data_IF_160248975452
#
_entry.id   IF_160248975452
#
_cell.length_a   1.000
_cell.length_b   1.000
_cell.length_c   1.000
_cell.angle_alpha   90.00
_cell.angle_beta   90.00
_cell.angle_gamma   90.00
#
_symmetry.space_group_name_H-M   'P 1'
#
loop_
_entity.id
_entity.type
_entity.pdbx_description
1 polymer ?
#
# COMPACT_ATOMS: atom_id res chain seq x y z
N UNK A 1 10.70 0.29 -27.04
CA UNK A 1 11.76 1.44 -27.13
C UNK A 1 11.62 2.28 -26.11
N UNK A 2 10.47 2.71 -25.01
CA UNK A 2 10.81 3.65 -23.95
C UNK A 2 10.85 2.27 -22.38
N UNK A 3 10.32 1.34 -22.63
CA UNK A 3 10.34 0.35 -22.09
C UNK A 3 11.67 -0.48 -21.75
N UNK A 4 12.02 -0.68 -22.79
CA UNK A 4 13.44 -1.41 -22.65
C UNK A 4 14.57 -0.58 -22.95
N UNK A 5 14.33 0.76 -22.79
CA UNK A 5 15.48 1.66 -22.20
C UNK A 5 15.45 2.03 -21.07
N UNK A 6 14.75 1.60 -19.96
CA UNK A 6 14.31 1.98 -18.80
C UNK A 6 14.67 0.55 -18.57
N UNK A 7 14.37 -0.38 -18.88
CA UNK A 7 14.83 -1.70 -18.58
C UNK A 7 16.42 -1.73 -18.56
N UNK A 8 16.73 -1.47 -19.40
CA UNK A 8 18.34 -1.54 -19.55
C UNK A 8 18.79 -0.73 -18.25
N UNK A 9 18.74 0.52 -18.20
CA UNK A 9 18.96 1.17 -17.21
C UNK A 9 18.81 0.69 -15.34
N UNK A 10 17.85 -0.45 -15.56
CA UNK A 10 17.42 -0.58 -13.87
C UNK A 10 18.76 -1.85 -14.19
N UNK A 11 19.24 -2.70 -14.47
CA UNK A 11 19.97 -3.12 -15.27
C UNK A 11 21.60 -3.00 -14.80
N UNK A 12 22.02 -1.57 -15.74
CA UNK A 12 22.74 -0.69 -15.35
C UNK A 12 23.10 -0.31 -14.05
N UNK A 13 21.69 0.23 -13.61
CA UNK A 13 21.93 0.55 -11.83
C UNK A 13 22.28 -0.63 -11.10
N UNK A 14 21.94 -1.17 -11.15
CA UNK A 14 21.98 -3.25 -10.62
C UNK A 14 23.36 -2.90 -10.55
N UNK A 15 24.03 -3.29 -12.02
CA UNK A 15 25.43 -3.84 -12.28
C UNK A 15 26.82 -2.57 -11.80
N UNK A 16 26.30 -1.21 -11.28
CA UNK A 16 26.97 -0.65 -10.83
C UNK A 16 27.49 -0.33 -9.11
N UNK A 17 26.00 -0.39 -8.09
CA UNK A 17 26.02 -0.33 -7.13
C UNK A 17 26.36 -1.14 -6.21
N UNK A 18 26.18 -1.13 -4.58
CA UNK A 18 27.12 -2.70 -4.18
C UNK A 18 26.24 -3.43 -3.37
N UNK A 19 24.54 -3.47 -4.14
CA UNK A 19 23.73 -4.63 -3.92
C UNK A 19 23.71 -5.17 -5.63
N UNK A 20 23.44 -6.53 -5.45
CA UNK A 20 23.36 -7.52 -6.72
C UNK A 20 21.84 -7.83 -6.75
N UNK A 21 21.21 -8.44 -7.68
CA UNK A 21 19.84 -8.81 -7.95
C UNK A 21 19.83 -10.29 -6.96
N UNK A 22 20.59 -10.59 -5.82
CA UNK A 22 20.61 -11.99 -5.29
C UNK A 22 20.72 -11.77 -3.78
N UNK A 23 19.70 -12.77 -3.46
CA UNK A 23 18.87 -13.03 -1.88
C UNK A 23 20.81 -12.36 -0.85
N UNK A 24 21.59 -13.55 -1.71
CA UNK A 24 23.15 -12.92 -0.66
C UNK A 24 23.59 -11.70 -0.44
N UNK A 25 23.70 -10.92 -1.80
CA UNK A 25 23.87 -9.89 -1.74
C UNK A 25 22.78 -8.80 -1.17
N UNK A 26 21.55 -9.51 -0.91
CA UNK A 26 20.90 -8.21 -0.63
C UNK A 26 20.63 -8.85 1.38
N UNK A 27 20.75 -9.59 1.34
CA UNK A 27 21.22 -9.78 3.04
C UNK A 27 22.46 -8.84 3.58
N UNK A 28 22.52 -8.03 3.44
CA UNK A 28 24.08 -7.21 3.78
C UNK A 28 23.14 -5.55 4.00
N UNK A 29 21.48 -5.38 3.52
CA UNK A 29 20.61 -4.29 4.00
C UNK A 29 20.31 -4.30 5.72
N UNK A 30 20.47 -3.46 5.86
CA UNK A 30 20.38 -2.92 7.69
C UNK A 30 19.31 -1.74 7.02
N UNK A 31 18.02 -2.05 8.03
CA UNK A 31 17.07 -1.78 8.45
C UNK A 31 17.92 0.28 8.96
N UNK A 32 17.07 0.78 8.55
CA UNK A 32 17.45 2.19 8.59
C UNK A 32 16.94 3.12 9.85
N UNK A 33 17.62 3.56 10.93
CA UNK A 33 17.63 4.03 12.24
C UNK A 33 16.59 5.00 12.15
N UNK A 34 15.99 5.88 11.04
CA UNK A 34 14.71 6.48 10.54
C UNK A 34 13.18 5.70 11.38
N UNK A 35 13.24 4.51 10.45
CA UNK A 35 12.25 3.41 10.81
C UNK A 35 12.29 3.06 11.75
N UNK A 36 13.18 2.04 12.47
CA UNK A 36 12.95 1.87 13.78
C UNK A 36 13.09 2.47 14.84
N UNK A 37 13.03 3.88 14.85
CA UNK A 37 13.02 5.00 15.72
C UNK A 37 11.57 5.60 15.38
N UNK A 38 10.74 5.53 14.84
CA UNK A 38 9.82 5.93 14.25
C UNK A 38 8.67 5.56 14.56
N UNK A 39 8.29 4.39 14.59
CA UNK A 39 7.31 3.05 15.43
C UNK A 39 5.87 3.55 14.88
N UNK A 40 5.46 4.44 14.47
CA UNK A 40 4.29 4.93 14.20
C UNK A 40 4.37 5.57 12.35
N UNK A 41 3.48 5.14 11.77
CA UNK A 41 2.88 5.43 10.48
C UNK A 41 1.46 5.95 10.23
N UNK A 42 1.17 6.74 8.99
CA UNK A 42 0.05 6.61 8.51
C UNK A 42 -0.02 6.10 7.03
N UNK A 43 -1.05 5.05 6.80
CA UNK A 43 -1.11 4.54 5.72
C UNK A 43 -2.15 5.14 4.80
N UNK A 44 -2.81 5.54 3.57
CA UNK A 44 -3.84 6.09 2.80
C UNK A 44 -4.35 5.25 1.66
N UNK A 45 -5.40 5.22 2.19
CA UNK A 45 -6.51 4.01 0.78
C UNK A 45 -7.31 5.20 0.59
N UNK A 46 -7.16 5.80 -0.66
CA UNK A 46 -7.26 6.79 -1.32
C UNK A 46 -7.66 6.52 -2.69
N UNK A 47 -8.65 6.12 -3.46
CA UNK A 47 -8.35 5.55 -4.73
C UNK A 47 -10.01 5.97 -5.71
N UNK A 48 -10.17 5.50 -7.06
CA UNK A 48 -11.21 5.77 -7.62
C UNK A 48 -12.12 4.47 -6.85
N UNK A 49 -11.62 3.42 -5.97
CA UNK A 49 -12.65 2.73 -4.97
C UNK A 49 -13.53 2.82 -4.27
N UNK A 50 -12.78 4.28 -3.66
CA UNK A 50 -13.61 5.04 -2.79
C UNK A 50 -15.02 6.08 -3.59
N UNK A 51 -15.61 5.79 -4.30
CA UNK A 51 -16.42 6.62 -5.01
C UNK A 51 -17.34 6.11 -5.14
N UNK A 52 -17.86 4.26 -4.62
CA UNK A 52 -19.09 3.52 -4.38
C UNK A 52 -19.69 3.65 -3.14
N UNK A 53 -18.84 3.86 -2.62
CA UNK A 53 -19.21 4.35 -0.86
C UNK A 53 -19.45 3.15 -0.15
N UNK A 54 -19.46 1.77 -0.76
CA UNK A 54 -20.40 0.45 -0.60
C UNK A 54 -18.95 -1.07 -0.48
N UNK A 55 -19.67 -1.30 0.40
CA UNK A 55 -18.74 -2.91 0.39
C UNK A 55 -17.73 -2.85 0.89
N UNK A 56 -16.03 -3.01 0.48
CA UNK A 56 -14.84 -2.04 0.73
C UNK A 56 -14.05 -1.73 -0.72
N UNK A 57 -12.65 -1.44 -0.32
CA UNK A 57 -11.67 -1.66 -1.04
C UNK A 57 -11.54 -2.11 -2.25
N UNK A 58 -12.18 -3.72 -2.19
CA UNK A 58 -12.43 -4.45 -3.17
C UNK A 58 -13.66 -4.47 -3.97
N UNK A 59 -14.53 -3.66 -3.85
CA UNK A 59 -15.46 -2.90 -4.77
C UNK A 59 -15.64 -3.38 -5.90
N UNK A 60 -14.47 -2.44 -7.04
CA UNK A 60 -13.89 -3.05 -8.32
C UNK A 60 -13.97 -4.47 -8.61
N UNK A 61 -13.53 -5.35 -8.04
CA UNK A 61 -13.50 -6.51 -8.01
C UNK A 61 -14.93 -7.40 -8.29
N UNK A 62 -15.09 -7.09 -6.92
CA UNK A 62 -16.74 -7.91 -6.43
C UNK A 62 -17.85 -7.45 -7.12
N UNK A 63 -17.55 -5.92 -7.65
CA UNK A 63 -18.83 -5.08 -8.82
C UNK A 63 -19.41 -6.70 -10.13
N UNK A 64 -18.06 -7.29 -10.36
CA UNK A 64 -18.31 -8.25 -11.35
C UNK A 64 -18.01 -9.77 -10.87
N UNK A 65 -18.67 -9.93 -9.80
CA UNK A 65 -18.76 -11.27 -9.58
C UNK A 65 -20.46 -11.48 -9.31
N UNK A 66 -21.46 -12.28 -9.71
CA UNK A 66 -22.59 -12.25 -9.92
C UNK A 66 -22.99 -12.47 -8.47
N UNK A 67 -22.54 -13.30 -7.62
CA UNK A 67 -23.17 -13.94 -6.52
C UNK A 67 -22.88 -12.66 -5.37
N UNK A 68 -22.42 -10.98 -5.39
CA UNK A 68 -21.77 -10.67 -4.05
C UNK A 68 -22.68 -9.72 -4.07
N UNK A 69 -22.82 -9.32 -2.81
CA UNK A 69 -23.40 -7.59 -2.37
C UNK A 69 -22.92 -6.75 -3.43
N UNK A 70 -21.85 -6.68 -3.72
CA UNK A 70 -21.53 -5.23 -4.10
C UNK A 70 -21.73 -5.35 -6.38
N UNK A 71 -21.70 -6.68 -6.97
CA UNK A 71 -22.75 -7.25 -7.96
C UNK A 71 -24.12 -6.64 -7.67
N UNK A 72 -24.94 -7.15 -6.73
CA UNK A 72 -26.29 -6.49 -6.95
C UNK A 72 -26.69 -5.25 -6.44
N UNK A 73 -25.70 -4.54 -5.61
CA UNK A 73 -25.65 -3.13 -5.70
C UNK A 73 -25.80 -2.27 -6.78
N UNK A 74 -24.43 -2.93 -7.16
CA UNK A 74 -24.03 -2.50 -8.85
C UNK A 74 -25.02 -2.07 -9.79
N UNK A 75 -25.95 -3.25 -10.07
CA UNK A 75 -26.72 -3.63 -10.42
C UNK A 75 -27.77 -2.38 -9.93
N UNK A 76 -28.27 -2.49 -9.19
CA UNK A 76 -29.57 -1.76 -8.90
C UNK A 76 -29.38 -0.60 -8.63
N UNK A 77 -28.24 0.83 -8.19
CA UNK A 77 -27.78 1.36 -8.34
C UNK A 77 -27.13 2.48 -9.76
N UNK A 78 -26.58 1.36 -10.34
CA UNK A 78 -25.60 2.51 -12.13
C UNK A 78 -25.87 1.41 -12.96
N UNK A 79 -26.74 0.30 -13.10
CA UNK A 79 -27.30 -0.29 -13.99
C UNK A 79 -26.42 -1.78 -14.11
N UNK A 80 -26.43 -2.38 -15.70
CA UNK A 80 -25.74 -3.57 -16.42
C UNK A 80 -23.85 -2.53 -16.77
N UNK A 81 -23.20 -3.79 -16.42
CA UNK A 81 -21.39 -3.13 -16.35
C UNK A 81 -21.33 -2.81 -17.98
N UNK A 82 -22.33 -3.15 -18.83
CA UNK A 82 -21.91 -2.81 -20.56
C UNK A 82 -21.96 -1.48 -20.37
N UNK A 83 -23.21 -0.78 -19.40
CA UNK A 83 -23.37 0.47 -19.64
C UNK A 83 -22.72 1.76 -18.59
N UNK A 84 -22.50 1.24 -17.48
CA UNK A 84 -21.85 1.83 -16.59
C UNK A 84 -20.48 0.48 -15.73
N UNK A 85 -19.43 1.04 -16.48
CA UNK A 85 -18.24 0.21 -15.15
C UNK A 85 -17.70 0.49 -14.55
N UNK A 86 -16.70 0.35 -13.93
CA UNK A 86 -15.65 0.74 -12.76
C UNK A 86 -15.14 2.11 -13.53
N UNK A 87 -14.74 1.84 -14.26
CA UNK A 87 -14.15 3.16 -15.37
C UNK A 87 -14.65 4.14 -15.21
N UNK A 88 -16.22 4.32 -14.91
CA UNK A 88 -17.15 5.19 -15.05
C UNK A 88 -17.38 5.95 -13.90
N UNK A 89 -16.44 5.48 -12.75
CA UNK A 89 -16.57 5.69 -11.38
C UNK A 89 -15.18 7.06 -11.77
N UNK A 90 -14.55 7.19 -12.26
CA UNK A 90 -13.57 7.81 -12.48
C UNK A 90 -13.42 9.37 -12.53
N UNK A 91 -14.57 9.84 -13.33
CA UNK A 91 -14.83 11.40 -13.89
C UNK A 91 -15.50 11.57 -12.23
N UNK A 92 -16.06 10.85 -11.32
CA UNK A 92 -16.52 11.41 -9.86
C UNK A 92 -15.47 11.04 -8.72
N UNK A 93 -14.42 10.73 -9.02
CA UNK A 93 -13.51 10.96 -8.35
C UNK A 93 -12.66 11.73 -8.47
N UNK A 94 -12.95 13.01 -7.72
CA UNK A 94 -12.86 14.58 -8.27
C UNK A 94 -11.69 14.99 -7.44
N UNK A 95 -11.22 13.94 -6.15
CA UNK A 95 -10.05 15.12 -5.17
C UNK A 95 -10.24 16.59 -4.69
N UNK A 96 -11.58 17.37 -5.43
CA UNK A 96 -11.78 18.63 -5.33
C UNK A 96 -11.70 19.34 -4.41
N UNK A 97 -11.11 18.41 -2.66
CA UNK A 97 -11.19 18.93 -1.42
C UNK A 97 -10.07 18.42 -1.05
N UNK A 98 -9.43 17.65 -1.66
CA UNK A 98 -7.85 16.77 -1.62
C UNK A 98 -6.98 18.56 -1.33
N UNK A 99 -6.92 18.51 0.23
CA UNK A 99 -5.63 19.22 0.40
C UNK A 99 -4.59 18.89 1.40
N UNK A 100 -3.36 18.45 0.21
CA UNK A 100 -2.29 17.57 1.01
C UNK A 100 -1.52 18.32 2.44
N UNK A 101 -1.62 19.09 2.39
CA UNK A 101 -0.74 20.28 3.55
C UNK A 101 -1.72 20.07 4.53
N UNK A 102 -3.02 20.29 4.78
CA UNK A 102 -3.87 20.01 5.65
C UNK A 102 -3.89 18.04 6.24
N UNK A 103 -3.60 17.40 5.42
CA UNK A 103 -3.47 15.94 5.57
C UNK A 103 -2.32 15.86 6.05
N UNK A 104 -1.12 16.57 5.65
CA UNK A 104 0.28 16.16 6.26
C UNK A 104 -0.08 16.84 7.81
N UNK A 105 -0.37 17.84 8.13
CA UNK A 105 -0.70 18.42 9.24
C UNK A 105 -1.40 17.98 10.24
N UNK A 106 -2.22 17.11 9.89
CA UNK A 106 -3.36 15.77 10.77
C UNK A 106 -2.40 15.13 11.07
N UNK A 107 -1.50 14.43 10.18
CA UNK A 107 -0.66 12.92 10.61
C UNK A 107 0.06 13.50 11.30
N UNK A 108 0.85 14.45 11.46
CA UNK A 108 1.79 15.29 12.24
C UNK A 108 1.66 15.16 13.52
N UNK A 109 -0.17 15.73 14.11
CA UNK A 109 -0.25 15.97 15.25
C UNK A 109 -0.71 14.72 15.65
N UNK A 110 -1.45 13.94 14.47
CA UNK A 110 -1.09 12.03 14.65
C UNK A 110 -0.08 11.39 15.58
N UNK A 111 1.39 12.51 15.43
CA UNK A 111 2.24 11.75 15.97
C UNK A 111 2.88 10.75 14.80
N UNK A 112 2.58 10.79 13.64
CA UNK A 112 3.36 9.84 12.94
C UNK A 112 4.67 10.36 12.42
N UNK A 113 5.44 9.28 12.18
CA UNK A 113 6.95 9.54 11.94
C UNK A 113 6.96 9.55 10.28
N UNK A 114 5.89 8.99 9.72
CA UNK A 114 6.12 8.47 7.84
C UNK A 114 4.23 8.08 8.00
N UNK A 115 4.16 8.46 6.34
CA UNK A 115 2.98 8.64 6.07
C UNK A 115 3.59 8.21 4.62
N UNK A 116 2.51 6.43 4.09
CA UNK A 116 2.34 5.58 3.21
C UNK A 116 0.88 6.02 2.32
N UNK A 117 1.16 6.63 1.22
CA UNK A 117 -0.10 6.58 0.33
C UNK A 117 -0.16 5.53 -0.73
N UNK A 118 -1.47 4.87 -1.05
CA UNK A 118 -1.61 3.79 -2.13
C UNK A 118 -0.97 4.79 -3.60
N UNK A 119 -0.19 4.23 -3.96
CA UNK A 119 0.06 4.88 -5.21
C UNK A 119 -0.38 4.11 -6.30
N UNK A 120 -0.67 2.60 -6.31
CA UNK A 120 -1.32 1.77 -7.48
C UNK A 120 -2.01 1.17 -6.52
N UNK A 121 -3.37 0.77 -6.47
CA UNK A 121 -4.21 -0.24 -5.75
C UNK A 121 -4.73 -1.39 -7.09
N UNK A 122 -4.61 -2.30 -6.50
CA UNK A 122 -5.35 -3.73 -7.62
C UNK A 122 -6.18 -3.18 -8.69
N UNK A 123 -6.81 -2.16 -8.62
CA UNK A 123 -7.64 -1.68 -9.64
C UNK A 123 -6.84 -1.29 -11.26
N UNK A 124 -5.44 -1.05 -10.75
CA UNK A 124 -4.65 -0.84 -12.02
C UNK A 124 -4.53 1.31 -12.22
N UNK A 125 -5.33 1.98 -11.33
CA UNK A 125 -5.23 2.95 -11.54
C UNK A 125 -4.55 4.12 -10.93
N UNK A 126 -3.30 4.56 -11.42
CA UNK A 126 -2.40 5.03 -10.80
C UNK A 126 -2.65 6.13 -10.29
N UNK A 127 -2.57 6.35 -8.84
CA UNK A 127 -2.75 7.91 -8.27
C UNK A 127 -1.57 8.99 -8.46
N UNK A 128 -0.76 8.76 -9.36
CA UNK A 128 0.54 9.59 -9.89
C UNK A 128 0.51 9.70 -11.46
N UNK A 129 1.80 10.59 -12.16
CA UNK A 129 1.94 10.62 -13.42
C UNK A 129 2.65 9.12 -13.76
N UNK A 130 1.82 8.66 -14.08
CA UNK A 130 2.85 7.44 -14.45
C UNK A 130 2.65 7.60 -16.13
N UNK A 131 4.12 6.88 -16.23
CA UNK A 131 4.55 6.93 -17.52
C UNK A 131 3.87 5.96 -18.41
N UNK A 132 4.08 4.62 -17.89
CA UNK A 132 3.37 3.86 -18.66
C UNK A 132 2.01 3.25 -18.91
N UNK A 133 0.85 4.31 -18.15
CA UNK A 133 -0.55 4.42 -18.05
C UNK A 133 -1.06 5.59 -18.27
N UNK A 134 -2.26 5.50 -19.34
CA UNK A 134 -3.04 6.75 -19.96
C UNK A 134 -3.95 7.11 -18.08
N UNK A 135 -4.35 5.80 -17.76
CA UNK A 135 -5.13 5.45 -16.32
C UNK A 135 -4.12 6.08 -15.12
N UNK A 136 -4.39 7.16 -15.32
CA UNK A 136 -3.74 8.10 -13.85
C UNK A 136 -4.99 9.07 -13.09
N UNK A 137 -4.50 9.66 -12.01
CA UNK A 137 -4.86 10.67 -11.69
C UNK A 137 -4.40 11.88 -12.59
N UNK A 138 -3.20 12.19 -12.49
CA UNK A 138 -2.57 12.94 -13.31
C UNK A 138 -3.12 13.72 -14.67
N UNK A 139 -3.93 12.52 -15.39
CA UNK A 139 -4.98 13.00 -16.81
C UNK A 139 -6.28 12.67 -16.46
N UNK A 140 -6.91 12.11 -15.46
CA UNK A 140 -8.30 11.78 -15.09
C UNK A 140 -8.77 11.83 -13.66
N UNK A 141 -9.72 12.18 -13.79
CA UNK A 141 -10.57 12.34 -12.42
C UNK A 141 -9.98 13.15 -11.35
N UNK A 142 -9.31 13.65 -10.23
CA UNK A 142 -8.34 14.76 -10.17
C UNK A 142 -7.42 15.55 -11.12
N UNK A 143 -7.05 14.87 -12.07
CA UNK A 143 -6.21 15.81 -13.05
C UNK A 143 -4.80 16.35 -11.98
N UNK A 144 -4.60 15.75 -11.14
CA UNK A 144 -3.51 16.19 -10.27
C UNK A 144 -2.22 14.44 -10.33
N UNK A 145 -1.20 14.71 -10.03
CA UNK A 145 -0.24 13.82 -9.20
C UNK A 145 -0.37 14.02 -7.99
N UNK A 146 -1.12 13.27 -7.40
CA UNK A 146 -1.48 13.44 -5.67
C UNK A 146 -0.67 12.82 -4.96
N UNK A 147 0.37 12.09 -5.86
CA UNK A 147 1.50 11.03 -4.73
C UNK A 147 2.13 12.45 -5.18
N UNK A 148 2.88 13.10 -5.65
CA UNK A 148 3.49 14.14 -5.81
C UNK A 148 3.26 15.20 -5.05
N UNK A 149 2.20 15.62 -4.89
CA UNK A 149 1.65 16.70 -4.25
C UNK A 149 1.69 16.14 -2.36
N UNK A 150 1.36 14.97 -2.04
CA UNK A 150 1.54 14.29 -0.90
C UNK A 150 2.54 14.20 -0.43
N UNK A 151 3.54 13.94 -1.25
CA UNK A 151 5.32 13.66 -1.36
C UNK A 151 5.86 14.94 -0.48
N UNK A 152 5.28 16.16 -1.25
CA UNK A 152 6.34 17.74 -1.14
C UNK A 152 5.40 17.75 -0.03
N UNK A 153 4.04 17.59 0.33
CA UNK A 153 3.52 18.00 1.54
C UNK A 153 3.93 17.13 2.84
N UNK A 154 4.28 15.98 2.69
CA UNK A 154 4.61 15.04 4.20
C UNK A 154 6.29 15.35 5.03
N UNK A 155 7.34 15.44 3.45
CA UNK A 155 8.20 15.87 3.47
C UNK A 155 8.25 17.37 4.34
N UNK A 156 7.78 18.73 3.69
CA UNK A 156 7.56 19.70 4.09
C UNK A 156 7.23 19.82 5.47
N UNK A 157 5.96 18.83 6.06
CA UNK A 157 5.94 19.17 7.38
C UNK A 157 6.76 18.18 8.73
N UNK A 158 7.95 17.70 7.71
CA UNK A 158 9.26 16.76 8.77
C UNK A 158 9.15 15.41 9.00
N UNK A 159 7.89 14.87 8.04
CA UNK A 159 7.98 13.67 7.90
C UNK A 159 7.83 12.84 7.21
N UNK A 160 9.01 11.23 7.04
CA UNK A 160 9.49 10.70 5.75
C UNK A 160 8.63 10.03 5.06
N UNK A 161 8.20 10.24 4.14
CA UNK A 161 7.21 10.17 2.74
C UNK A 161 7.55 8.03 2.33
N UNK A 162 6.33 7.04 2.27
CA UNK A 162 6.47 6.29 1.79
C UNK A 162 5.82 6.18 0.78
N UNK A 163 5.60 4.77 0.44
CA UNK A 163 4.60 4.60 -0.67
C UNK A 163 4.25 3.18 -0.79
N UNK A 164 2.88 2.84 -1.47
CA UNK A 164 2.96 1.51 -1.37
C UNK A 164 1.99 0.75 -3.06
N UNK A 165 2.19 -0.02 -3.42
CA UNK A 165 1.68 -0.65 -5.01
C UNK A 165 1.13 -2.24 -4.01
N UNK A 166 0.17 -1.98 -4.70
CA UNK A 166 -0.69 -3.57 -4.73
C UNK A 166 -0.76 -4.13 -6.40
N UNK A 167 -0.08 -3.57 -7.49
CA UNK A 167 -0.45 -4.01 -8.30
C UNK A 167 -0.62 -5.52 -8.90
N UNK A 168 0.66 -6.07 -7.95
CA UNK A 168 0.85 -7.47 -8.48
C UNK A 168 -0.46 -8.72 -8.41
N UNK A 169 -1.38 -8.00 -7.71
CA UNK A 169 -2.99 -8.49 -8.05
C UNK A 169 -3.76 -8.33 -9.13
N UNK A 170 -3.22 -7.03 -9.86
CA UNK A 170 -3.95 -6.53 -10.75
C UNK A 170 -4.47 -7.47 -12.02
N UNK A 171 -3.13 -8.20 -12.21
CA UNK A 171 -2.84 -9.55 -13.10
C UNK A 171 -4.22 -10.13 -13.35
N UNK A 172 -4.73 -10.55 -12.53
CA UNK A 172 -5.86 -11.19 -12.67
C UNK A 172 -7.38 -10.70 -11.66
N UNK A 173 -7.51 -9.27 -11.54
CA UNK A 173 -8.37 -8.86 -10.13
C UNK A 173 -9.43 -8.46 -11.26
N UNK A 174 -9.81 -8.82 -12.35
CA UNK A 174 -10.86 -7.55 -13.13
C UNK A 174 -10.98 -9.49 -13.87
N UNK A 175 -10.88 -10.92 -13.57
CA UNK A 175 -11.38 -12.03 -14.24
C UNK A 175 -12.88 -12.29 -13.76
N UNK A 176 -13.52 -11.70 -13.53
CA UNK A 176 -14.96 -11.98 -13.03
C UNK A 176 -15.57 -11.26 -14.14
N UNK A 177 -15.59 -9.56 -14.46
CA UNK A 177 -15.71 -9.07 -15.64
C UNK A 177 -15.70 -9.88 -17.09
N UNK A 178 -14.52 -11.01 -17.25
CA UNK A 178 -14.52 -11.76 -18.48
C UNK A 178 -15.48 -13.06 -18.20
N UNK A 179 -16.29 -13.13 -17.45
CA UNK A 179 -17.06 -14.37 -17.14
C UNK A 179 -18.48 -13.74 -17.76
N UNK A 180 -19.00 -12.64 -18.44
CA UNK A 180 -20.18 -12.11 -18.73
C UNK A 180 -20.04 -11.02 -19.55
N UNK A 181 -21.14 -10.59 -20.16
CA UNK A 181 -20.77 -8.94 -21.18
C UNK A 181 -20.45 -8.07 -20.27
N UNK A 182 -19.60 -7.63 -19.61
CA UNK A 182 -19.18 -6.87 -19.17
C UNK A 182 -18.23 -5.10 -20.37
N UNK A 183 -17.68 -4.15 -19.46
CA UNK A 183 -16.96 -3.47 -20.41
C UNK A 183 -15.50 -4.29 -20.17
N UNK A 184 -14.95 -4.64 -19.22
CA UNK A 184 -13.72 -5.56 -19.18
C UNK A 184 -13.32 -5.90 -20.31
N UNK A 185 -14.00 -6.73 -21.05
CA UNK A 185 -14.01 -7.12 -22.99
C UNK A 185 -13.81 -6.28 -23.90
N UNK A 186 -13.98 -5.00 -23.40
CA UNK A 186 -13.79 -4.24 -24.33
C UNK A 186 -12.80 -3.43 -24.58
N UNK A 187 -11.60 -3.94 -25.84
CA UNK A 187 -10.02 -3.53 -25.97
C UNK A 187 -9.71 -2.31 -25.10
N UNK A 188 -10.95 -1.26 -25.90
CA UNK A 188 -9.90 0.15 -25.57
C UNK A 188 -10.13 0.38 -24.02
N UNK A 189 -10.45 -0.66 -22.93
CA UNK A 189 -10.29 -0.40 -21.47
C UNK A 189 -8.89 -1.27 -21.02
N UNK A 190 -8.31 -2.06 -21.97
CA UNK A 190 -7.43 -3.19 -21.61
C UNK A 190 -6.09 -2.39 -20.55
N UNK A 191 -6.17 -0.98 -21.12
CA UNK A 191 -5.10 -0.25 -19.95
C UNK A 191 -5.34 0.02 -18.38
N UNK A 192 -6.82 -0.49 -18.57
CA UNK A 192 -7.18 -0.25 -17.14
C UNK A 192 -7.31 -1.61 -16.29
N UNK A 193 -7.94 -2.25 -17.06
CA UNK A 193 -8.83 -3.42 -16.20
C UNK A 193 -7.75 -4.78 -16.65
N UNK A 194 -6.47 -4.45 -16.99
CA UNK A 194 -5.20 -5.17 -17.47
C UNK A 194 -5.73 -6.53 -18.14
N UNK A 195 -4.60 -7.70 -17.70
CA UNK A 195 -4.73 -8.99 -18.54
C UNK A 195 -5.51 -9.44 -18.05
N UNK A 196 -6.56 -9.23 -16.65
CA UNK A 196 -8.11 -10.00 -16.15
C UNK A 196 -7.95 -11.78 -16.69
N UNK A 197 -6.54 -12.21 -16.21
CA UNK A 197 -6.43 -13.77 -15.93
C UNK A 197 -7.27 -13.92 -14.91
N UNK A 198 -7.47 -15.23 -15.51
CA UNK A 198 -8.12 -16.09 -14.30
C UNK A 198 -7.59 -16.01 -12.67
N UNK A 199 -7.83 -16.01 -12.14
CA UNK A 199 -7.62 -15.74 -10.26
C UNK A 199 -6.80 -17.07 -9.76
N UNK A 200 -6.15 -17.13 -8.62
CA UNK A 200 -5.81 -18.57 -8.05
C UNK A 200 -6.95 -19.11 -8.02
N UNK A 201 -6.76 -20.70 -7.81
CA UNK A 201 -8.07 -21.69 -7.48
C UNK A 201 -7.39 -21.74 -6.06
N UNK A 202 -6.01 -21.74 -5.85
CA UNK A 202 -5.66 -21.73 -4.08
C UNK A 202 -4.57 -20.59 -3.74
N UNK A 203 -4.69 -19.82 -3.28
CA UNK A 203 -4.16 -18.69 -2.80
C UNK A 203 -2.36 -18.98 -2.16
N UNK A 204 -2.62 -20.04 -1.43
CA UNK A 204 -1.62 -20.53 -0.89
C UNK A 204 -0.29 -21.51 -1.60
N UNK A 205 -0.95 -21.69 -2.85
CA UNK A 205 0.04 -22.53 -3.83
C UNK A 205 0.47 -21.27 -5.00
N UNK A 206 2.04 -20.95 -4.37
CA UNK A 206 2.45 -19.63 -4.70
C UNK A 206 3.14 -19.74 -6.00
N UNK A 207 2.76 -21.29 -6.85
CA UNK A 207 2.68 -21.26 -8.56
C UNK A 207 1.88 -21.39 -8.95
N UNK A 208 0.30 -21.10 -8.57
CA UNK A 208 -1.16 -21.06 -9.20
C UNK A 208 -0.72 -19.76 -10.03
N UNK A 209 -1.58 -19.30 -10.68
CA UNK A 209 -1.98 -18.07 -11.98
C UNK A 209 -0.48 -17.32 -11.88
N UNK A 210 0.65 -17.92 -12.09
CA UNK A 210 1.28 -17.24 -12.13
C UNK A 210 1.63 -16.15 -13.35
N UNK A 211 2.02 -14.74 -13.22
CA UNK A 211 2.00 -13.58 -14.24
C UNK A 211 2.89 -14.22 -14.97
N UNK A 212 2.20 -13.13 -16.26
CA UNK A 212 3.41 -13.44 -17.43
C UNK A 212 4.54 -12.56 -17.45
N UNK A 213 5.65 -12.60 -18.21
CA UNK A 213 6.65 -12.05 -18.24
C UNK A 213 6.67 -10.81 -18.53
N UNK A 214 5.50 -10.04 -19.51
CA UNK A 214 5.06 -8.85 -20.04
C UNK A 214 4.47 -7.74 -18.76
N UNK A 215 3.21 -8.68 -18.00
CA UNK A 215 2.81 -8.15 -16.99
C UNK A 215 4.20 -8.23 -15.37
N UNK A 216 4.96 -8.47 -15.57
CA UNK A 216 6.35 -8.72 -14.79
C UNK A 216 7.05 -7.53 -15.02
N UNK A 217 7.32 -7.48 -16.24
CA UNK A 217 8.15 -6.61 -16.63
C UNK A 217 7.82 -5.21 -16.25
N UNK A 218 6.27 -4.94 -16.77
CA UNK A 218 5.47 -3.40 -16.45
C UNK A 218 5.51 -3.28 -14.92
N UNK A 219 5.21 -4.13 -13.92
CA UNK A 219 5.25 -4.18 -12.64
C UNK A 219 6.27 -3.97 -12.21
N UNK A 220 7.66 -4.24 -12.55
CA UNK A 220 8.67 -3.59 -12.54
C UNK A 220 9.33 -2.57 -12.83
N UNK A 221 8.96 -2.28 -14.32
CA UNK A 221 8.91 -0.60 -14.44
C UNK A 221 8.49 0.23 -13.31
N UNK A 222 6.99 0.15 -13.69
CA UNK A 222 6.26 1.01 -12.80
C UNK A 222 6.56 1.31 -10.96
N UNK A 223 6.86 0.29 -10.69
CA UNK A 223 7.42 0.27 -9.24
C UNK A 223 9.02 1.30 -8.94
N UNK A 224 10.15 0.46 -10.15
CA UNK A 224 11.31 1.43 -9.98
C UNK A 224 10.59 3.15 -10.40
N UNK A 225 9.75 3.35 -11.44
CA UNK A 225 9.61 4.48 -11.48
C UNK A 225 9.39 5.21 -10.23
N UNK A 226 7.98 4.57 -9.91
CA UNK A 226 7.60 5.25 -8.17
C UNK A 226 8.93 5.73 -7.19
N UNK A 227 9.81 5.32 -7.55
CA UNK A 227 11.54 4.93 -6.56
C UNK A 227 11.99 6.50 -7.61
N UNK A 228 11.98 6.59 -8.37
CA UNK A 228 12.62 7.23 -9.38
C UNK A 228 12.22 9.22 -9.04
N UNK A 229 10.90 8.96 -8.99
CA UNK A 229 9.87 10.10 -9.25
C UNK A 229 9.66 10.49 -7.87
N UNK A 230 9.93 9.88 -7.24
CA UNK A 230 9.27 9.99 -5.37
C UNK A 230 10.31 9.75 -4.75
N UNK A 231 11.61 9.53 -4.84
CA UNK A 231 12.58 8.72 -3.93
C UNK A 231 11.94 8.93 -2.05
N UNK A 232 11.39 7.04 -2.67
CA UNK A 232 10.36 7.60 -1.20
C UNK A 232 11.21 6.39 -0.10
N UNK A 233 11.30 6.46 1.01
CA UNK A 233 12.37 6.01 2.04
C UNK A 233 11.27 4.56 2.38
N UNK A 234 10.47 4.29 2.15
CA UNK A 234 9.97 3.20 1.98
C UNK A 234 8.87 2.77 0.96
N UNK A 235 8.98 1.62 0.52
CA UNK A 235 8.47 1.21 -0.30
C UNK A 235 7.32 -0.36 0.10
N UNK A 236 6.05 -0.15 0.46
CA UNK A 236 5.39 -1.27 0.87
C UNK A 236 4.53 -2.03 -0.48
N UNK A 237 4.82 -3.06 -0.08
CA UNK A 237 4.24 -3.94 -1.18
C UNK A 237 2.94 -5.31 -0.69
N UNK A 238 1.97 -5.28 -0.73
CA UNK A 238 1.12 -5.98 -0.86
C UNK A 238 0.92 -7.54 -1.16
N UNK A 239 0.24 -8.87 -0.91
CA UNK A 239 0.59 -9.91 -1.07
C UNK A 239 0.34 -10.32 -2.65
N UNK A 240 0.34 -11.07 -2.91
CA UNK A 240 0.73 -11.92 -4.39
C UNK A 240 2.09 -11.54 -4.81
N UNK A 241 2.88 -10.80 -4.13
CA UNK A 241 4.19 -10.84 -4.99
C UNK A 241 5.04 -12.23 -4.28
N UNK A 242 4.48 -13.03 -3.48
CA UNK A 242 4.76 -14.26 -2.91
C UNK A 242 5.03 -14.89 -4.00
N UNK A 243 4.08 -15.05 -5.03
CA UNK A 243 4.00 -15.75 -6.20
C UNK A 243 5.38 -16.05 -6.70
N UNK A 244 5.90 -17.32 -6.92
CA UNK A 244 7.45 -17.38 -7.31
C UNK A 244 7.56 -16.92 -8.53
N UNK A 245 6.52 -16.81 -9.62
CA UNK A 245 6.88 -15.84 -10.56
C UNK A 245 7.68 -14.23 -10.42
N UNK A 246 7.38 -13.53 -9.22
CA UNK A 246 8.12 -12.37 -8.80
C UNK A 246 9.17 -12.23 -8.61
N UNK A 247 9.93 -13.70 -8.15
CA UNK A 247 11.36 -13.96 -7.31
C UNK A 247 12.34 -13.04 -8.20
N UNK A 248 12.45 -13.46 -9.09
CA UNK A 248 13.95 -12.43 -9.67
C UNK A 248 13.24 -11.45 -10.20
N UNK A 249 12.07 -10.91 -10.10
CA UNK A 249 11.88 -9.25 -10.30
C UNK A 249 11.76 -8.39 -8.90
N UNK A 250 11.62 -9.48 -7.83
CA UNK A 250 11.74 -8.81 -6.70
C UNK A 250 13.30 -8.54 -6.22
N UNK A 251 14.05 -9.56 -6.49
CA UNK A 251 15.77 -8.89 -6.42
C UNK A 251 15.88 -8.28 -7.14
N UNK A 252 15.55 -8.02 -8.52
CA UNK A 252 15.35 -6.88 -9.09
C UNK A 252 15.34 -5.61 -8.51
N UNK A 253 14.21 -5.42 -8.09
CA UNK A 253 13.63 -4.04 -7.40
C UNK A 253 14.95 -3.95 -6.47
N UNK A 254 14.76 -4.52 -5.67
CA UNK A 254 15.15 -4.84 -4.44
C UNK A 254 16.68 -4.15 -4.41
N UNK A 255 17.69 -4.62 -5.26
CA UNK A 255 19.21 -4.25 -5.92
C UNK A 255 18.94 -2.83 -6.63
N UNK A 256 17.99 -2.69 -7.24
CA UNK A 256 17.89 -1.46 -7.60
C UNK A 256 17.61 0.04 -6.59
N UNK A 257 16.47 -0.35 -5.84
CA UNK A 257 16.18 0.64 -5.20
C UNK A 257 17.23 0.83 -3.55
N UNK A 258 17.84 -0.14 -3.56
CA UNK A 258 18.99 0.26 -2.74
C UNK A 258 20.32 0.37 -3.05
N UNK A 259 20.48 0.38 -4.34
CA UNK A 259 20.96 1.37 -5.14
C UNK A 259 21.25 2.89 -5.47
N UNK A 260 19.76 2.85 -5.85
CA UNK A 260 19.19 4.30 -5.87
C UNK A 260 19.72 4.88 -4.20
N UNK A 261 19.03 4.16 -3.50
CA UNK A 261 18.82 5.01 -1.91
C UNK A 261 20.87 5.00 -1.79
N UNK A 262 21.57 3.96 -1.94
CA UNK A 262 23.18 4.70 -1.54
C UNK A 262 23.62 5.54 -2.61
N UNK A 263 22.57 5.94 -4.22
CA UNK A 263 23.31 7.37 -4.34
C UNK A 263 23.06 8.25 -3.61
N UNK A 264 21.55 8.17 -3.11
CA UNK A 264 21.08 9.68 -2.47
C UNK A 264 21.60 9.67 -1.23
N UNK A 265 22.28 9.04 -0.76
CA UNK A 265 22.98 8.59 1.08
C UNK A 265 21.90 8.71 2.35
N UNK A 266 20.76 7.43 1.61
CA UNK A 266 19.39 7.88 2.33
C UNK A 266 19.02 6.58 2.73
N UNK A 267 18.62 6.20 3.92
CA UNK A 267 18.34 4.84 4.61
C UNK A 267 16.89 4.81 3.99
N UNK A 268 16.62 3.45 3.50
CA UNK A 268 15.04 3.31 2.46
C UNK A 268 14.70 1.98 3.32
N UNK A 269 13.39 1.43 3.18
CA UNK A 269 12.98 -0.35 3.62
C UNK A 269 12.02 -0.77 2.73
N UNK A 270 11.71 -1.51 2.48
CA UNK A 270 11.10 -2.52 1.55
C UNK A 270 10.11 -3.29 2.78
N UNK A 271 8.52 -3.08 3.12
CA UNK A 271 7.90 -3.80 3.48
C UNK A 271 6.91 -5.08 2.48
N UNK A 272 6.55 -6.33 2.88
CA UNK A 272 6.43 -7.45 2.60
C UNK A 272 5.73 -8.04 3.45
N UNK A 273 4.84 -9.38 2.58
CA UNK A 273 4.15 -10.03 3.47
C UNK A 273 4.34 -11.14 2.58
N UNK A 274 3.86 -12.51 3.64
CA UNK A 274 3.90 -13.56 3.02
C UNK A 274 5.20 -14.47 2.73
N UNK A 275 6.07 -14.19 3.36
CA UNK A 275 7.57 -14.72 2.55
C UNK A 275 8.19 -14.23 1.14
N UNK A 276 7.52 -13.56 0.83
CA UNK A 276 7.83 -12.62 -0.64
C UNK A 276 9.40 -12.63 -0.78
N UNK A 277 9.68 -12.21 0.51
CA UNK A 277 11.87 -11.72 0.29
C UNK A 277 12.03 -12.72 1.52
N UNK A 278 13.40 -12.92 1.13
CA UNK A 278 14.01 -13.84 2.71
C UNK A 278 14.49 -13.15 3.40
N UNK A 279 14.42 -13.93 4.95
CA UNK A 279 14.81 -13.25 6.41
C UNK A 279 16.06 -12.36 5.85
N UNK A 280 16.02 -10.95 6.64
CA UNK A 280 17.00 -9.80 6.42
C UNK A 280 17.33 -9.21 5.34
N UNK A 281 16.38 -9.26 4.43
CA UNK A 281 16.64 -8.30 2.80
C UNK A 281 15.65 -7.62 2.98
N UNK A 282 14.80 -7.58 3.19
CA UNK A 282 13.61 -6.67 3.46
C UNK A 282 12.61 -6.58 4.87
N UNK A 283 12.02 -5.93 5.71
CA UNK A 283 11.24 -6.04 6.83
C UNK A 283 9.73 -6.38 6.13
N UNK A 284 9.81 -7.40 7.21
CA UNK A 284 8.23 -8.11 7.29
C UNK A 284 6.86 -7.04 7.80
N UNK A 285 6.05 -7.36 6.65
CA UNK A 285 4.20 -6.74 7.22
C UNK A 285 3.37 -8.01 7.71
N UNK A 286 2.66 -7.42 8.90
CA UNK A 286 1.84 -8.37 8.68
C UNK A 286 0.18 -7.84 8.81
N UNK A 287 -0.34 -8.27 8.52
CA UNK A 287 -1.68 -7.39 8.05
C UNK A 287 -3.01 -7.73 9.56
N UNK A 288 -3.07 -6.33 10.30
CA UNK A 288 -3.69 -6.77 11.08
C UNK A 288 -3.45 -7.68 12.33
N UNK A 289 -2.51 -8.17 12.34
CA UNK A 289 -2.20 -8.68 13.14
C UNK A 289 -0.89 -8.48 14.33
N UNK A 290 -0.67 -9.16 15.26
CA UNK A 290 -0.06 -9.01 16.02
C UNK A 290 1.13 -10.62 16.29
N UNK A 291 2.36 -10.03 17.00
CA UNK A 291 3.32 -11.08 17.55
C UNK A 291 3.10 -11.66 18.69
N UNK A 292 3.35 -12.95 18.77
CA UNK A 292 3.09 -13.55 20.46
C UNK A 292 4.53 -13.08 21.23
N UNK A 293 5.74 -12.76 20.82
CA UNK A 293 6.99 -12.88 20.95
C UNK A 293 7.40 -11.64 21.00
N UNK A 294 8.55 -11.31 21.54
CA UNK A 294 9.92 -10.10 20.66
C UNK A 294 10.51 -11.04 19.58
N UNK A 295 10.32 -10.68 18.52
CA UNK A 295 11.19 -10.89 17.61
C UNK A 295 12.39 -9.73 17.32
N UNK A 296 13.49 -10.69 16.94
CA UNK A 296 15.04 -10.15 16.76
C UNK A 296 14.81 -9.17 16.00
N UNK A 297 14.77 -9.54 14.73
CA UNK A 297 14.30 -8.70 13.95
C UNK A 297 13.28 -7.47 13.42
N UNK A 298 13.58 -6.62 12.76
CA UNK A 298 12.44 -5.25 13.12
C UNK A 298 11.13 -5.56 12.24
N UNK A 299 9.86 -5.45 12.56
CA UNK A 299 9.14 -5.64 11.99
C UNK A 299 7.96 -4.66 11.32
N UNK A 300 6.81 -4.75 10.95
CA UNK A 300 5.79 -3.71 10.80
C UNK A 300 4.10 -4.63 11.03
N UNK A 301 3.37 -4.27 11.67
CA UNK A 301 2.14 -4.72 11.04
C UNK A 301 1.23 -3.14 10.67
N UNK A 302 0.43 -3.56 9.75
CA UNK A 302 -0.78 -2.13 9.16
C UNK A 302 -2.45 -3.10 9.70
N UNK A 303 -2.60 -2.16 9.85
CA UNK A 303 -4.69 -1.54 10.23
C UNK A 303 -5.05 -0.61 10.23
N UNK A 304 -6.37 -0.60 10.11
CA UNK A 304 -7.14 0.44 9.83
C UNK A 304 -7.53 0.76 11.22
N UNK A 305 -8.13 2.46 11.35
CA UNK A 305 -9.04 2.29 11.49
C UNK A 305 -10.54 1.95 12.01
N UNK A 306 -10.78 1.74 10.89
CA UNK A 306 -11.93 1.44 10.36
C UNK A 306 -11.52 -0.31 10.51
N UNK A 307 -12.84 -1.23 11.15
CA UNK A 307 -12.65 -2.70 10.84
C UNK A 307 -13.26 -3.77 10.05
N UNK A 308 -14.20 -2.82 8.84
CA UNK A 308 -14.55 -4.03 8.03
C UNK A 308 -14.66 -2.92 6.67
N UNK A 309 -13.19 -2.24 6.50
CA UNK A 309 -12.74 -1.64 4.99
C UNK A 309 -11.31 -0.58 5.05
N UNK A 310 -10.42 -0.72 4.20
CA UNK A 310 -8.98 -0.10 4.19
C UNK A 310 -9.61 1.41 3.24
N UNK A 311 -10.04 1.14 1.92
CA UNK A 311 -11.12 2.61 1.76
C UNK A 311 -12.09 2.79 2.32
N UNK A 312 -12.38 4.24 1.82
CA UNK A 312 -13.97 4.74 1.91
C UNK A 312 -15.01 4.17 1.45
N UNK A 313 -16.33 4.06 2.59
CA UNK A 313 -17.17 3.26 2.96
C UNK A 313 -18.41 4.24 3.19
N UNK A 314 -19.15 3.96 3.04
CA UNK A 314 -20.69 5.26 4.07
C UNK A 314 -20.94 4.25 5.03
N UNK A 315 -20.43 3.06 5.50
CA UNK A 315 -20.48 2.66 6.40
C UNK A 315 -19.83 2.05 7.91
N UNK A 316 -18.67 2.96 8.17
CA UNK A 316 -17.66 2.24 8.56
C UNK A 316 -18.13 2.08 10.33
N UNK A 317 -17.31 0.44 9.85
CA UNK A 317 -17.76 0.50 12.06
C UNK A 317 -15.53 0.33 12.39
N UNK A 318 -16.02 1.91 13.50
CA UNK A 318 -14.34 2.12 13.39
C UNK A 318 -14.01 1.27 15.20
N UNK A 319 -12.85 1.27 14.92
CA UNK A 319 -12.31 0.48 16.15
C UNK A 319 -11.93 1.74 17.52
N UNK A 320 -11.62 1.26 18.85
CA UNK A 320 -11.65 2.81 19.68
C UNK A 320 -10.47 3.43 19.91
N UNK A 321 -9.86 4.32 19.77
CA UNK A 321 -8.86 5.02 20.11
C UNK A 321 -7.83 4.07 21.20
N UNK A 322 -8.48 3.64 21.97
CA UNK A 322 -8.11 3.00 23.40
C UNK A 322 -7.67 1.59 22.88
N UNK A 323 -7.93 0.97 21.70
CA UNK A 323 -7.42 -0.06 21.22
C UNK A 323 -6.67 -0.29 20.56
N UNK A 324 -6.39 1.11 19.69
CA UNK A 324 -5.15 1.30 18.79
C UNK A 324 -4.11 1.40 19.43
N UNK A 325 -4.46 2.38 20.53
CA UNK A 325 -2.78 2.59 21.54
C UNK A 325 -2.70 1.13 22.23
N UNK A 326 -3.37 0.72 22.51
CA UNK A 326 -2.70 -0.95 23.12
C UNK A 326 -2.30 -1.23 21.92
N UNK A 327 -2.75 -1.70 21.06
CA UNK A 327 -1.97 -2.18 19.43
C UNK A 327 -0.17 -2.17 19.24
N UNK A 328 -0.65 -0.52 19.40
CA UNK A 328 1.06 0.13 18.96
C UNK A 328 1.55 -0.13 20.44
N UNK A 329 1.21 0.15 21.69
CA UNK A 329 2.37 -0.56 22.82
C UNK A 329 2.90 -2.03 22.50
N UNK A 330 1.99 -2.50 22.56
CA UNK A 330 2.29 -3.98 22.30
C UNK A 330 3.09 -4.21 20.83
N UNK A 331 2.93 -3.82 19.76
CA UNK A 331 3.84 -3.61 18.60
C UNK A 331 5.02 -3.39 18.79
N UNK A 332 5.10 -2.35 19.68
CA UNK A 332 6.95 -1.50 20.16
C UNK A 332 7.49 -2.63 20.54
N UNK A 333 6.33 -3.21 21.85
CA UNK A 333 7.15 -3.78 23.15
C UNK A 333 7.64 -4.74 22.45
N UNK A 334 7.64 -5.35 21.15
CA UNK A 334 7.73 -6.51 20.31
C UNK A 334 8.60 -6.50 19.38
N UNK A 335 9.46 -5.22 19.24
CA UNK A 335 10.31 -4.44 18.13
C UNK A 335 9.81 -4.06 16.71
N UNK A 336 8.35 -4.00 16.79
CA UNK A 336 7.60 -3.77 15.66
C UNK A 336 7.12 -1.86 15.80
N UNK A 337 6.74 -1.82 14.39
CA UNK A 337 5.66 -0.30 14.02
C UNK A 337 4.35 -0.90 13.56
N UNK A 338 4.15 0.34 13.68
CA UNK A 338 2.41 0.69 13.46
C UNK A 338 2.19 1.19 12.47
N UNK A 339 1.69 0.37 11.53
CA UNK A 339 1.13 1.57 9.88
C UNK A 339 -0.71 1.49 10.56
N UNK A 340 -1.29 2.92 10.36
CA UNK A 340 -2.20 2.75 10.83
C UNK A 340 -3.06 3.36 9.42
N UNK A 341 -3.89 3.15 8.99
CA UNK A 341 -4.62 3.17 7.61
C UNK A 341 -5.78 4.08 8.01
N UNK A 342 -6.02 5.09 7.11
CA UNK A 342 -6.86 5.99 6.90
C UNK A 342 -7.60 5.84 5.35
N UNK A 343 -9.08 6.12 5.34
CA UNK A 343 -10.02 5.88 4.25
C UNK A 343 -10.50 7.33 3.47
N UNK A 344 -9.86 8.76 3.08
CA UNK A 344 -10.04 9.70 2.78
C UNK A 344 -11.81 9.44 1.70
N UNK A 345 -12.37 9.99 2.03
CA UNK A 345 -13.68 10.10 1.14
C UNK A 345 -13.00 10.42 -0.32
N UNK A 346 -14.03 10.27 -1.51
CA UNK A 346 -13.35 10.60 -3.37
C UNK A 346 -13.32 12.08 -3.35
N UNK A 347 -13.70 13.31 -2.36
CA UNK A 347 -13.85 14.58 -2.68
C UNK A 347 -12.16 14.65 -1.85
N UNK A 348 -11.73 13.93 -1.02
CA UNK A 348 -10.28 14.06 -0.99
C UNK A 348 -10.57 14.34 0.71
N UNK A 349 -11.91 14.83 1.46
CA UNK A 349 -11.65 14.99 2.52
C UNK A 349 -11.79 13.55 3.42
N UNK A 350 -10.84 13.68 4.39
CA UNK A 350 -10.64 12.63 5.62
C UNK A 350 -11.97 12.71 6.56
N UNK A 351 -12.67 11.61 6.69
CA UNK A 351 -13.88 11.59 7.66
C UNK A 351 -13.96 12.07 8.88
N UNK A 352 -14.52 12.86 8.76
CA UNK A 352 -14.86 13.46 10.82
C UNK A 352 -14.49 12.34 11.53
N UNK A 353 -14.90 11.46 12.16
CA UNK A 353 -14.69 10.07 12.90
C UNK A 353 -12.85 10.21 13.17
N UNK A 354 -12.45 10.29 11.94
CA UNK A 354 -10.98 9.50 11.61
C UNK A 354 -10.43 10.53 11.88
N UNK A 355 -10.63 11.81 11.89
CA UNK A 355 -9.85 13.02 11.68
C UNK A 355 -9.65 12.88 13.29
N UNK A 356 -11.09 12.95 14.61
CA UNK A 356 -11.26 12.89 15.72
C UNK A 356 -9.96 12.08 16.37
N UNK A 357 -10.07 10.76 15.50
CA UNK A 357 -9.42 9.47 16.46
C UNK A 357 -7.86 10.07 16.15
N UNK A 358 -7.54 10.22 14.82
CA UNK A 358 -5.91 11.02 14.57
C UNK A 358 -5.42 11.71 16.14
N UNK A 359 -6.68 12.70 16.36
CA UNK A 359 -6.48 13.78 17.68
C UNK A 359 -5.95 12.78 18.24
N UNK A 360 -6.84 12.25 18.75
CA UNK A 360 -7.21 11.90 19.99
C UNK A 360 -5.84 11.07 20.27
N UNK A 361 -5.22 10.39 19.22
CA UNK A 361 -4.00 9.16 19.23
C UNK A 361 -2.83 10.49 19.37
N UNK A 362 -2.69 11.30 18.78
CA UNK A 362 -1.91 12.09 19.15
C UNK A 362 -1.84 13.18 20.40
N UNK A 363 -2.78 13.40 21.13
CA UNK A 363 -2.75 14.11 22.68
C UNK A 363 -1.92 12.74 23.25
N UNK A 364 -2.52 11.26 23.35
CA UNK A 364 -1.84 10.82 23.99
C UNK A 364 -0.33 10.67 23.74
N UNK A 365 -0.26 10.42 22.47
CA UNK A 365 1.46 9.99 22.08
C UNK A 365 2.77 11.78 22.40
N UNK A 366 1.54 12.68 22.32
CA UNK A 366 2.23 13.86 22.83
C UNK A 366 2.79 13.93 24.36
N UNK A 367 2.06 13.01 25.43
CA UNK A 367 2.05 12.61 26.65
C UNK A 367 3.12 11.45 27.04
N UNK A 368 2.96 10.56 25.99
CA UNK A 368 3.71 9.47 25.72
C UNK A 368 4.76 8.96 25.38
N UNK A 369 4.70 10.10 24.14
CA UNK A 369 5.91 9.34 23.34
C UNK A 369 7.41 8.80 23.00
N UNK A 370 7.77 9.58 24.71
CA UNK A 370 9.35 9.33 24.97
C UNK A 370 9.22 7.64 25.47
N UNK A 371 8.17 6.93 25.45
CA UNK A 371 7.84 5.12 25.94
C UNK A 371 7.53 4.83 24.37
N UNK A 372 7.70 5.26 23.20
CA UNK A 372 7.00 4.90 21.91
C UNK A 372 8.61 5.14 21.26
N UNK A 373 8.75 6.17 20.98
CA UNK A 373 9.81 6.92 19.46
C UNK A 373 11.04 6.57 20.24
N UNK A 374 11.98 5.99 19.26
CA UNK A 374 13.55 5.38 19.33
C UNK A 374 13.39 4.98 20.77
N UNK A 375 12.73 3.71 20.92
CA UNK A 375 12.70 2.53 22.13
C UNK A 375 12.78 1.38 21.18
N UNK A 376 13.38 0.56 22.26
CA UNK A 376 13.80 -1.19 21.70
C UNK A 376 13.49 -2.14 22.83
N UNK A 377 13.26 -3.10 21.80
CA UNK A 377 12.40 -3.85 23.39
C UNK A 377 13.41 -4.54 24.60
N UNK A 378 12.63 -4.84 25.52
CA UNK A 378 13.46 -5.44 26.95
C UNK A 378 13.20 -6.51 26.53
N UNK A 379 13.80 -7.32 27.54
CA UNK A 379 13.85 -8.79 27.74
C UNK A 379 12.38 -9.46 27.76
N UNK A 380 11.48 -8.96 27.84
CA UNK A 380 10.21 -9.38 28.10
C UNK A 380 9.24 -8.03 27.41
N UNK A 381 8.21 -8.53 26.64
CA UNK A 381 7.33 -7.75 25.86
C UNK A 381 6.19 -7.37 27.15
N UNK A 382 6.22 -8.01 28.47
CA UNK A 382 5.51 -7.74 29.60
C UNK A 382 5.64 -8.55 30.42
N UNK A 383 4.80 -8.05 31.81
CA UNK A 383 4.60 -8.75 32.85
C UNK A 383 2.96 -9.24 33.28
N UNK A 384 3.31 -10.21 33.99
CA UNK A 384 1.38 -10.51 34.26
C UNK A 384 0.94 -12.11 33.58
N UNK A 385 0.01 -12.37 33.68
CA UNK A 385 -0.65 -13.22 32.85
C UNK A 385 -0.70 -12.28 31.37
N UNK A 386 -0.09 -13.01 30.65
CA UNK A 386 -1.33 -12.87 28.84
C UNK A 386 -2.31 -13.16 29.02
N UNK A 387 -3.44 -12.31 28.80
CA UNK A 387 -4.39 -12.23 27.76
C UNK A 387 -4.06 -12.81 26.66
N UNK A 388 -4.19 -13.93 26.09
CA UNK A 388 -4.74 -14.41 25.02
C UNK A 388 -5.77 -14.08 24.39
N UNK A 389 -5.97 -13.12 24.03
CA UNK A 389 -7.35 -12.53 23.28
C UNK A 389 -7.93 -13.61 22.03
N UNK A 390 -8.79 -14.65 22.58
CA UNK A 390 -8.77 -15.37 21.49
C UNK A 390 -9.80 -14.46 20.55
N UNK A 391 -8.94 -14.24 19.03
CA UNK A 391 -9.53 -13.85 17.84
C UNK A 391 -10.80 -14.08 17.39
#
# INVERSE_FOLDING_TARGET
MRMDKFLQEIDTTISRGPFAATWDSLRSYEVPKWYTNAKFGIFVHWGVYSVPGFGNEWYPREMYKADTPEYKHHIDTYGPQTEFGYKDFIPQFRGERFDPAQWAELFRKAGAGFVVPVAEHHDGFAMYDCAFSEWTAAKMGPKRDTIRELCDAVRNAGMTFGLSSHRAEHFWFFDGGMQFDSDVKDPANAGLYGPAQPGPADTEDRTDSPPTAEFLDDWLLRTCELVDKYRPQLVWFDWWIQNLAFAPYLRKFAAYYYNRASQWEQGVAINYKYGAFEEGTAVFDIERGQLSDVRNDFWQTDTALSKNSWGYINGHDYKSVESIIHDLVDIVSKNGALLLNVGPAPDGTIPGPEEKMLREIGEWLDLNGAAIYGTRPWRCFGEGPTKVSDG
#
